data_IF_682682578847
#
_entry.id   IF_682682578847
#
_cell.length_a   1.000
_cell.length_b   1.000
_cell.length_c   1.000
_cell.angle_alpha   90.00
_cell.angle_beta   90.00
_cell.angle_gamma   90.00
#
_symmetry.space_group_name_H-M   'P 1'
#
loop_
_entity.id
_entity.type
_entity.pdbx_description
1 polymer ?
#
# COMPACT_ATOMS: atom_id res chain seq x y z
N UNK A 1 5.70 -30.53 21.96
CA UNK A 1 6.50 -28.85 21.73
C UNK A 1 6.04 -28.25 20.42
N UNK A 2 5.50 -27.06 20.55
CA UNK A 2 5.69 -26.07 19.53
C UNK A 2 6.38 -25.38 19.34
N UNK A 3 7.32 -25.46 18.35
CA UNK A 3 7.81 -24.44 17.96
C UNK A 3 7.51 -23.57 16.31
N UNK A 4 7.64 -22.44 16.58
CA UNK A 4 7.40 -21.38 15.64
C UNK A 4 8.45 -20.76 15.04
N UNK A 5 9.04 -20.45 13.68
CA UNK A 5 10.22 -19.68 13.01
C UNK A 5 9.52 -18.73 12.06
N UNK A 6 10.00 -17.79 12.28
CA UNK A 6 9.90 -16.34 11.29
C UNK A 6 11.21 -16.20 9.91
N UNK A 7 10.89 -16.34 9.31
CA UNK A 7 12.04 -16.69 8.34
C UNK A 7 12.04 -15.16 7.52
N UNK A 8 12.79 -14.28 7.65
CA UNK A 8 12.68 -12.97 6.36
C UNK A 8 13.49 -13.72 5.02
N UNK A 9 13.50 -13.49 3.85
CA UNK A 9 13.87 -13.71 2.68
C UNK A 9 13.73 -12.87 1.50
N UNK A 10 14.38 -12.81 1.09
CA UNK A 10 14.35 -12.26 -0.94
C UNK A 10 12.76 -12.91 -1.45
N UNK A 11 12.35 -12.20 -2.26
CA UNK A 11 10.46 -12.35 -2.68
C UNK A 11 11.38 -13.47 -3.70
N UNK A 12 11.94 -13.78 -4.36
CA UNK A 12 12.37 -14.93 -5.26
C UNK A 12 12.97 -15.84 -4.60
N UNK A 13 13.97 -16.20 -3.07
CA UNK A 13 13.99 -17.24 -2.91
C UNK A 13 12.83 -17.79 -1.41
N UNK A 14 11.51 -17.22 -1.66
CA UNK A 14 10.52 -17.48 -0.92
C UNK A 14 9.80 -18.90 -1.02
N UNK A 15 9.82 -19.55 -2.15
CA UNK A 15 9.49 -20.60 -2.55
C UNK A 15 10.54 -21.87 -2.25
N UNK A 16 12.04 -21.24 -2.53
CA UNK A 16 12.85 -22.25 -2.10
C UNK A 16 12.68 -22.60 -0.91
N UNK A 17 12.48 -21.31 0.19
CA UNK A 17 12.50 -21.86 1.89
C UNK A 17 11.30 -22.30 2.12
N UNK A 18 10.20 -22.05 1.41
CA UNK A 18 9.22 -23.24 2.07
C UNK A 18 9.09 -24.75 1.73
N UNK A 19 10.21 -24.73 0.77
CA UNK A 19 10.41 -25.94 0.28
C UNK A 19 10.84 -26.59 1.33
N UNK A 20 12.10 -26.30 1.70
CA UNK A 20 13.29 -26.83 2.38
C UNK A 20 12.84 -27.04 3.64
N UNK A 21 11.84 -26.25 4.47
CA UNK A 21 11.17 -25.90 5.35
C UNK A 21 10.22 -27.39 5.55
N UNK A 22 9.64 -27.44 4.51
CA UNK A 22 8.28 -28.78 4.60
C UNK A 22 9.48 -30.15 4.83
N UNK A 23 10.67 -30.11 3.43
CA UNK A 23 11.73 -31.25 3.73
C UNK A 23 12.17 -31.75 5.43
N UNK A 24 12.39 -30.56 5.98
CA UNK A 24 13.18 -30.29 7.20
C UNK A 24 12.09 -30.83 8.15
N UNK A 25 10.86 -31.03 8.17
CA UNK A 25 9.67 -31.29 8.95
C UNK A 25 8.45 -30.30 9.58
N UNK A 26 8.66 -29.41 8.72
CA UNK A 26 7.77 -27.85 9.10
C UNK A 26 6.61 -28.62 8.33
N UNK A 27 5.47 -28.39 9.41
CA UNK A 27 4.09 -28.88 8.69
C UNK A 27 2.76 -28.14 9.23
N UNK A 28 3.30 -27.48 9.03
CA UNK A 28 2.15 -26.06 9.13
C UNK A 28 3.16 -24.28 8.60
N UNK A 29 2.93 -24.16 7.52
CA UNK A 29 2.88 -22.63 7.25
C UNK A 29 2.22 -21.62 7.56
N UNK A 30 3.14 -20.41 7.94
CA UNK A 30 1.75 -19.50 8.15
C UNK A 30 1.62 -18.39 7.31
N UNK A 31 1.05 -17.23 6.95
CA UNK A 31 1.09 -16.19 6.19
C UNK A 31 2.12 -16.12 5.70
N UNK A 32 2.63 -15.79 4.31
CA UNK A 32 3.32 -14.92 3.56
C UNK A 32 2.89 -13.56 3.70
N UNK A 33 3.81 -13.15 4.69
CA UNK A 33 3.53 -10.96 4.50
C UNK A 33 4.90 -10.63 3.72
N UNK A 34 4.29 -9.83 2.86
CA UNK A 34 5.04 -9.12 1.96
C UNK A 34 5.70 -7.63 3.17
N UNK A 35 7.08 -7.29 2.49
CA UNK A 35 7.56 -6.05 3.05
C UNK A 35 8.45 -5.23 2.54
N UNK A 36 8.06 -4.47 2.43
CA UNK A 36 9.45 -3.60 1.65
C UNK A 36 10.39 -3.13 2.46
N UNK A 37 11.63 -3.49 1.65
CA UNK A 37 12.96 -2.99 2.66
C UNK A 37 13.20 -1.51 2.97
N UNK A 38 12.81 -0.68 2.25
CA UNK A 38 12.72 0.66 2.09
C UNK A 38 11.46 1.55 2.33
N UNK A 39 10.61 1.42 2.96
CA UNK A 39 9.60 2.35 2.93
C UNK A 39 9.62 3.54 3.14
N UNK A 40 10.52 3.96 4.10
CA UNK A 40 10.87 5.26 3.65
C UNK A 40 10.70 6.15 2.80
N UNK A 41 11.83 5.35 1.27
CA UNK A 41 12.08 6.02 0.21
C UNK A 41 11.54 5.69 0.07
N UNK A 42 9.87 4.75 -0.12
CA UNK A 42 8.84 4.65 -1.43
C UNK A 42 7.88 5.89 -0.43
N UNK A 43 7.78 6.35 0.86
CA UNK A 43 6.95 7.57 1.03
C UNK A 43 7.53 8.97 1.11
N UNK A 44 9.18 8.94 0.85
CA UNK A 44 9.11 10.53 0.32
C UNK A 44 8.80 10.11 -1.28
N UNK A 45 9.21 9.33 -1.47
CA UNK A 45 8.65 9.80 -3.46
C UNK A 45 6.86 9.99 -3.49
N UNK A 46 6.24 9.19 -2.62
CA UNK A 46 5.07 9.32 -2.77
C UNK A 46 4.68 11.13 -2.15
N UNK A 47 5.32 11.61 -1.21
CA UNK A 47 5.17 12.69 -0.56
C UNK A 47 5.87 13.53 -1.92
N UNK A 48 6.75 13.99 -2.85
CA UNK A 48 7.47 14.27 -3.77
C UNK A 48 6.36 14.32 -5.07
N UNK A 49 5.52 13.61 -5.36
CA UNK A 49 4.54 13.43 -6.48
C UNK A 49 3.48 14.21 -5.68
N UNK A 50 2.87 14.16 -4.47
CA UNK A 50 1.73 15.13 -4.19
C UNK A 50 2.19 16.15 -4.30
N UNK A 51 3.42 16.52 -3.59
CA UNK A 51 3.62 18.37 -4.27
C UNK A 51 3.74 18.58 -5.40
N UNK A 52 4.40 17.89 -6.24
CA UNK A 52 4.23 18.18 -7.89
C UNK A 52 2.81 18.37 -7.98
N UNK A 53 1.81 17.70 -7.81
CA UNK A 53 0.21 18.08 -8.02
C UNK A 53 -0.22 18.67 -7.27
N UNK A 54 0.06 19.03 -6.42
CA UNK A 54 -0.69 20.05 -5.51
C UNK A 54 -0.07 21.45 -6.20
N UNK A 55 0.89 21.83 -6.41
CA UNK A 55 1.57 22.60 -7.18
C UNK A 55 0.89 22.70 -8.75
N UNK A 56 0.92 22.34 -9.40
CA UNK A 56 -0.26 21.74 -10.70
C UNK A 56 -1.28 22.66 -10.48
N UNK A 57 -2.01 22.24 -9.46
CA UNK A 57 -3.54 22.24 -9.08
C UNK A 57 -3.62 23.58 -8.86
N UNK A 58 -2.55 24.51 -7.98
CA UNK A 58 -2.60 25.92 -7.53
C UNK A 58 -2.52 26.53 -8.54
N UNK A 59 -1.24 26.38 -9.75
CA UNK A 59 -1.05 26.51 -10.68
C UNK A 59 -2.38 27.16 -11.79
N UNK A 60 -2.85 26.16 -11.82
CA UNK A 60 -4.43 26.36 -12.65
C UNK A 60 -5.13 26.86 -11.79
N UNK A 61 -5.03 27.03 -10.69
CA UNK A 61 -6.40 27.79 -9.63
C UNK A 61 -5.90 29.19 -9.94
N UNK A 62 -4.51 29.66 -9.79
CA UNK A 62 -3.95 31.16 -10.28
C UNK A 62 -4.40 31.68 -11.75
N UNK A 63 -4.24 30.70 -12.33
CA UNK A 63 -4.71 31.11 -13.85
C UNK A 63 -6.22 31.48 -14.09
N UNK A 64 -6.73 30.86 -13.25
CA UNK A 64 -8.28 31.07 -13.30
C UNK A 64 -8.91 32.35 -12.62
N UNK A 65 -8.03 33.11 -11.18
CA UNK A 65 -7.86 33.98 -10.71
C UNK A 65 -7.13 35.38 -11.48
N UNK A 66 -6.52 34.89 -12.56
CA UNK A 66 -5.63 36.00 -13.35
C UNK A 66 -4.75 36.63 -12.60
N UNK A 67 -3.89 35.56 -11.53
CA UNK A 67 -3.18 36.02 -10.61
C UNK A 67 -1.76 35.26 -11.04
N UNK A 68 -0.67 35.52 -10.18
CA UNK A 68 0.72 34.50 -10.19
C UNK A 68 0.76 33.82 -9.35
N UNK A 69 0.90 32.66 -9.34
CA UNK A 69 1.34 31.65 -8.26
C UNK A 69 2.74 32.42 -7.90
N UNK A 70 3.08 32.50 -6.31
CA UNK A 70 4.12 33.20 -6.50
C UNK A 70 4.94 31.40 -4.99
N UNK A 71 5.38 31.50 -4.12
CA UNK A 71 6.14 30.81 -3.38
C UNK A 71 5.16 29.83 -2.44
N UNK A 72 6.12 28.60 -2.24
CA UNK A 72 5.22 28.07 -1.23
C UNK A 72 5.81 28.61 -0.04
N UNK A 73 4.44 28.76 0.88
CA UNK A 73 4.49 29.24 2.28
C UNK A 73 4.25 28.26 3.07
N UNK A 74 3.45 27.33 2.90
CA UNK A 74 3.91 26.33 4.19
C UNK A 74 3.37 24.88 3.50
N UNK A 75 3.75 23.69 3.94
CA UNK A 75 3.79 22.52 3.65
C UNK A 75 3.64 21.40 4.77
N UNK A 76 2.60 20.69 4.60
CA UNK A 76 2.50 19.45 5.97
C UNK A 76 2.28 18.47 5.13
N UNK A 77 2.67 17.25 5.49
CA UNK A 77 1.48 15.93 5.17
C UNK A 77 0.51 15.70 6.26
N UNK A 78 0.27 16.54 7.32
CA UNK A 78 -1.02 16.20 7.49
C UNK A 78 -2.39 16.99 7.30
N UNK A 79 -3.23 16.84 6.87
CA UNK A 79 -4.66 17.16 6.58
C UNK A 79 -4.97 18.04 7.65
N UNK A 80 -5.38 19.45 7.30
CA UNK A 80 -5.70 20.01 8.69
C UNK A 80 -6.96 19.47 9.20
N UNK A 81 -7.45 18.60 10.42
CA UNK A 81 -8.55 17.67 10.75
C UNK A 81 -9.63 19.26 10.42
N UNK A 82 -10.55 19.92 9.36
CA UNK A 82 -11.68 20.11 9.92
C UNK A 82 -12.55 18.85 9.82
N UNK A 83 -13.33 18.58 11.13
CA UNK A 83 -14.17 17.66 11.36
C UNK A 83 -15.14 17.60 10.75
N UNK A 84 -14.91 17.33 9.38
CA UNK A 84 -16.42 16.85 8.30
C UNK A 84 -16.91 15.62 9.05
N UNK A 85 -17.96 15.90 9.62
CA UNK A 85 -19.12 14.42 9.91
C UNK A 85 -19.35 13.87 8.93
N UNK A 86 -18.66 12.98 8.03
CA UNK A 86 -18.98 12.08 6.75
C UNK A 86 -19.88 11.02 7.97
N UNK A 87 -21.47 11.63 7.46
CA UNK A 87 -22.12 10.79 8.20
C UNK A 87 -21.93 9.07 7.38
N UNK A 88 -21.95 7.99 8.16
CA UNK A 88 -21.47 6.17 8.09
C UNK A 88 -21.59 6.80 6.77
N UNK A 89 -21.47 6.06 5.76
CA UNK A 89 -22.44 5.56 4.39
C UNK A 89 -22.55 3.91 5.14
N UNK A 90 -23.85 3.27 4.92
CA UNK A 90 -23.70 1.98 4.90
C UNK A 90 -23.14 1.24 4.31
N UNK A 91 -22.48 0.31 4.93
CA UNK A 91 -21.68 -0.94 3.78
C UNK A 91 -22.42 -1.69 3.64
N UNK A 92 -22.06 -1.85 1.99
CA UNK A 92 -23.27 -3.02 1.61
C UNK A 92 -22.31 -4.10 1.56
N UNK A 93 -22.68 -5.02 2.56
CA UNK A 93 -22.18 -6.31 2.97
C UNK A 93 -22.55 -7.33 1.84
N UNK A 94 -21.83 -6.73 0.52
CA UNK A 94 -22.41 -7.93 -0.49
C UNK A 94 -22.15 -9.65 0.13
N UNK A 95 -23.04 -10.66 0.64
CA UNK A 95 -22.93 -11.49 0.87
C UNK A 95 -22.56 -12.22 -0.09
N UNK A 96 -21.24 -12.83 -0.56
CA UNK A 96 -20.60 -13.58 -1.79
C UNK A 96 -20.90 -14.88 -0.93
N UNK A 97 -21.97 -15.51 -1.37
CA UNK A 97 -22.43 -17.44 -0.83
C UNK A 97 -21.26 -17.90 -1.70
N UNK A 98 -20.59 -18.19 -0.92
CA UNK A 98 -19.03 -19.14 -1.34
C UNK A 98 -19.69 -20.59 -1.34
N UNK A 99 -20.18 -20.68 -2.98
CA UNK A 99 -19.83 -22.31 -3.41
C UNK A 99 -19.24 -23.09 -2.68
N UNK A 100 -18.72 -24.14 -1.94
CA UNK A 100 -17.39 -24.84 -2.24
C UNK A 100 -17.69 -25.97 -3.02
N UNK A 101 -16.98 -25.14 -4.00
CA UNK A 101 -16.54 -26.13 -4.75
C UNK A 101 -15.27 -27.25 -4.44
N UNK A 102 -15.86 -28.53 -4.09
CA UNK A 102 -14.72 -29.43 -3.90
C UNK A 102 -14.30 -29.88 -4.94
N UNK A 103 -13.37 -28.86 -5.26
CA UNK A 103 -12.32 -29.46 -5.97
C UNK A 103 -10.88 -30.46 -6.11
N UNK A 104 -11.41 -32.08 -6.73
CA UNK A 104 -10.65 -33.06 -6.56
C UNK A 104 -8.89 -32.74 -6.89
N UNK A 105 -8.17 -32.70 -5.94
CA UNK A 105 -6.56 -32.45 -5.44
C UNK A 105 -5.94 -33.98 -6.77
N UNK A 106 -5.95 -32.97 -8.04
CA UNK A 106 -5.20 -33.71 -8.79
C UNK A 106 -3.77 -32.65 -8.91
N UNK A 107 -1.99 -33.53 -8.82
CA UNK A 107 -1.59 -32.92 -9.31
C UNK A 107 -0.86 -31.49 -8.51
N UNK A 108 0.11 -31.46 -7.68
CA UNK A 108 0.93 -30.31 -6.98
C UNK A 108 1.42 -29.42 -7.67
N UNK A 109 0.17 -28.08 -8.23
CA UNK A 109 0.85 -27.38 -9.00
C UNK A 109 2.38 -27.05 -8.00
N UNK A 110 3.17 -26.80 -8.73
CA UNK A 110 4.40 -25.79 -8.66
C UNK A 110 4.37 -24.64 -7.82
N UNK A 111 4.34 -24.12 -6.70
CA UNK A 111 4.25 -23.58 -5.61
C UNK A 111 4.50 -22.59 -6.15
N UNK A 112 3.68 -21.51 -6.58
CA UNK A 112 3.83 -20.45 -7.78
C UNK A 112 3.73 -19.02 -6.53
N UNK A 113 4.65 -18.86 -5.74
CA UNK A 113 4.77 -17.44 -4.92
C UNK A 113 4.73 -16.52 -5.71
N UNK A 114 3.80 -15.42 -5.57
CA UNK A 114 4.30 -13.58 -6.76
C UNK A 114 4.20 -13.01 -6.05
N UNK A 115 5.12 -12.05 -5.84
CA UNK A 115 5.39 -11.15 -4.79
C UNK A 115 4.27 -10.51 -5.37
N UNK A 116 3.43 -9.62 -3.96
CA UNK A 116 2.63 -8.72 -4.03
C UNK A 116 3.00 -7.29 -4.73
N UNK A 117 2.11 -6.27 -5.44
CA UNK A 117 2.49 -4.98 -5.11
C UNK A 117 2.62 -3.97 -4.16
N UNK A 118 2.95 -3.30 -3.72
CA UNK A 118 2.78 -2.71 -2.49
C UNK A 118 2.55 -1.31 -3.00
N UNK A 119 2.26 -0.67 -2.25
CA UNK A 119 1.30 0.70 -2.43
C UNK A 119 0.92 1.67 -1.69
N UNK A 120 2.07 2.64 -2.00
CA UNK A 120 1.89 3.69 -0.69
C UNK A 120 1.43 5.24 -1.02
N UNK A 121 0.20 5.73 -0.46
CA UNK A 121 -0.25 6.53 -0.53
C UNK A 121 0.22 8.02 0.52
N UNK A 122 0.37 8.55 -0.43
CA UNK A 122 0.60 10.14 0.47
C UNK A 122 -0.27 11.59 0.56
N UNK A 123 -0.42 12.10 1.54
CA UNK A 123 -1.56 13.24 0.86
C UNK A 123 -0.58 14.36 1.70
N UNK A 124 -0.49 15.61 1.14
CA UNK A 124 0.30 16.87 1.38
C UNK A 124 -0.78 17.79 1.24
N UNK A 125 -0.58 18.38 2.15
CA UNK A 125 -1.58 20.11 2.34
C UNK A 125 -0.11 21.04 2.06
N UNK A 126 -1.01 21.86 1.11
CA UNK A 126 -0.08 22.94 0.62
C UNK A 126 -0.65 24.60 0.76
N UNK A 127 0.31 25.58 0.92
CA UNK A 127 -0.23 26.63 0.55
C UNK A 127 1.02 27.56 0.04
N UNK A 128 0.38 28.26 -1.08
CA UNK A 128 0.98 28.72 -2.23
C UNK A 128 0.61 30.48 -1.77
N UNK A 129 1.99 31.03 -1.89
CA UNK A 129 1.45 32.61 -2.42
C UNK A 129 0.71 32.97 -3.53
N UNK A 130 -0.21 33.99 -3.66
CA UNK A 130 -0.26 34.82 -5.04
C UNK A 130 0.17 36.23 -5.41
N UNK A 131 0.38 36.37 -6.16
CA UNK A 131 0.66 37.61 -6.82
C UNK A 131 0.17 38.51 -7.80
#
# INVERSE_FOLDING_TARGET
MRQSWEINVAPSAAAEVIRVSIAAGANKSGAIEWRLSDRKALQAKAAEAALIKARAVASQMADGLHVKLGDLVYASNETPTAKLYFAPRPRLTLYTESASVAQKVNLLPALEIRPQTIREEATVYAVFAIE
#
